data_IF_179241399386
#
_entry.id   IF_179241399386
#
_cell.length_a   1.000
_cell.length_b   1.000
_cell.length_c   1.000
_cell.angle_alpha   90.00
_cell.angle_beta   90.00
_cell.angle_gamma   90.00
#
_symmetry.space_group_name_H-M   'P 1'
#
loop_
_entity.id
_entity.type
_entity.pdbx_description
1 polymer ?
#
# COMPACT_ATOMS: atom_id res chain seq x y z
N UNK A 1 4.62 2.27 22.72
CA UNK A 1 5.96 2.01 21.99
C UNK A 1 6.01 2.74 20.78
N UNK A 2 5.34 2.79 19.89
CA UNK A 2 5.96 3.72 18.53
C UNK A 2 6.02 4.85 18.58
N UNK A 3 4.82 5.78 19.63
CA UNK A 3 4.75 6.82 20.07
C UNK A 3 5.75 7.25 20.42
N UNK A 4 6.15 6.37 21.27
CA UNK A 4 7.68 7.26 22.08
C UNK A 4 8.97 6.61 21.76
N UNK A 5 9.27 5.88 20.68
CA UNK A 5 10.48 5.51 19.72
C UNK A 5 10.28 7.34 18.71
N UNK A 6 9.02 7.57 18.44
CA UNK A 6 9.05 8.58 17.38
C UNK A 6 9.30 10.23 17.89
N UNK A 7 9.01 9.78 19.78
CA UNK A 7 9.12 11.33 20.16
C UNK A 7 10.35 11.56 20.34
N UNK A 8 11.88 10.54 20.40
CA UNK A 8 12.96 10.62 20.26
C UNK A 8 13.21 10.87 19.55
N UNK A 9 12.84 10.00 18.35
CA UNK A 9 13.04 10.71 16.84
C UNK A 9 13.51 12.37 16.68
N UNK A 10 12.05 12.69 16.76
CA UNK A 10 11.62 13.84 17.02
C UNK A 10 12.24 15.49 17.99
N UNK A 11 12.63 14.74 19.01
CA UNK A 11 13.62 15.16 19.80
C UNK A 11 15.33 15.50 19.72
N UNK A 12 15.77 14.28 18.67
CA UNK A 12 17.02 14.44 19.05
C UNK A 12 17.47 14.87 17.07
N UNK A 13 16.46 14.45 16.25
CA UNK A 13 17.01 15.19 14.71
C UNK A 13 15.77 15.70 14.01
N UNK A 14 15.01 16.54 15.00
CA UNK A 14 13.80 17.43 14.60
C UNK A 14 14.15 19.12 14.05
N UNK A 15 15.14 19.16 15.15
CA UNK A 15 15.98 20.35 14.51
C UNK A 15 16.52 20.37 13.07
N UNK A 16 17.34 19.36 12.59
CA UNK A 16 17.40 19.21 11.19
C UNK A 16 16.67 18.32 9.70
N UNK A 17 15.41 17.68 10.80
CA UNK A 17 14.75 16.80 9.91
C UNK A 17 13.35 17.37 9.64
N UNK A 18 12.98 17.85 8.42
CA UNK A 18 11.69 18.64 8.23
C UNK A 18 10.78 17.95 7.40
N UNK A 19 11.19 16.52 7.14
CA UNK A 19 9.64 15.74 6.73
C UNK A 19 10.22 14.72 7.03
N UNK A 20 9.03 14.07 7.76
CA UNK A 20 8.83 12.38 8.95
C UNK A 20 7.89 11.39 7.67
N UNK A 21 8.31 10.59 7.73
CA UNK A 21 7.31 9.37 7.37
C UNK A 21 7.10 8.70 8.29
N UNK A 22 5.89 8.11 8.62
CA UNK A 22 5.68 7.51 10.25
C UNK A 22 5.43 6.24 9.89
N UNK A 23 5.26 5.72 8.57
CA UNK A 23 5.18 4.29 8.32
C UNK A 23 5.31 4.13 6.92
N UNK A 24 5.97 3.41 6.48
CA UNK A 24 6.45 2.69 4.99
C UNK A 24 5.10 1.53 4.32
N UNK A 25 4.73 1.85 3.63
CA UNK A 25 3.68 0.25 3.08
C UNK A 25 3.32 -0.46 3.68
N UNK A 26 2.26 0.31 5.00
CA UNK A 26 1.68 -0.82 5.66
C UNK A 26 0.82 -1.61 4.84
N UNK A 27 0.40 -1.20 3.84
CA UNK A 27 -0.46 -2.52 3.37
C UNK A 27 0.35 -3.88 3.00
N UNK A 28 1.90 -3.73 2.33
CA UNK A 28 2.75 -4.37 2.25
C UNK A 28 3.42 -5.64 3.48
N UNK A 29 3.06 -4.57 4.78
CA UNK A 29 3.81 -4.93 5.99
C UNK A 29 2.19 -6.04 6.09
N UNK A 30 1.44 -5.66 6.15
CA UNK A 30 -0.01 -6.19 6.83
C UNK A 30 -0.35 -7.69 5.68
N UNK A 31 -0.04 -7.73 4.81
CA UNK A 31 -0.38 -8.62 3.62
C UNK A 31 0.46 -9.18 3.66
N UNK A 32 1.71 -9.10 3.64
CA UNK A 32 2.89 -10.24 3.62
C UNK A 32 3.45 -10.96 4.94
N UNK A 33 3.50 -10.18 5.74
CA UNK A 33 3.76 -11.06 6.98
C UNK A 33 3.25 -11.13 7.75
N UNK A 34 1.54 -11.06 7.70
CA UNK A 34 -0.09 -11.88 8.12
C UNK A 34 -0.65 -12.51 7.88
N UNK A 35 -0.67 -12.27 6.20
CA UNK A 35 -1.75 -12.85 5.32
C UNK A 35 -0.92 -13.63 4.26
N UNK A 36 0.20 -13.53 4.00
CA UNK A 36 1.01 -14.76 3.09
C UNK A 36 2.17 -15.59 3.43
N UNK A 37 3.08 -15.23 4.94
CA UNK A 37 4.10 -15.21 6.29
C UNK A 37 4.92 -14.92 4.94
N UNK A 38 5.28 -13.83 4.00
CA UNK A 38 6.58 -14.25 2.98
C UNK A 38 7.65 -13.18 4.03
N UNK A 39 7.02 -12.07 4.47
CA UNK A 39 7.99 -11.28 5.79
C UNK A 39 8.00 -10.86 6.96
N UNK A 40 8.83 -10.89 7.76
CA UNK A 40 8.47 -11.40 9.14
C UNK A 40 7.30 -10.66 9.94
N UNK A 41 6.88 -11.25 11.17
CA UNK A 41 7.07 -12.62 11.70
C UNK A 41 6.96 -13.88 10.92
N UNK A 42 6.53 -13.75 9.64
CA UNK A 42 6.03 -15.12 8.98
C UNK A 42 4.70 -15.93 9.13
N UNK A 43 3.53 -15.26 9.41
CA UNK A 43 2.56 -15.61 10.06
C UNK A 43 1.31 -15.57 8.84
N UNK A 44 0.61 -16.53 8.96
CA UNK A 44 -0.59 -17.00 7.97
C UNK A 44 -1.22 -18.21 8.20
N UNK A 45 -2.77 -18.83 7.34
CA UNK A 45 -3.19 -19.53 8.03
C UNK A 45 -2.99 -20.70 7.53
N UNK A 46 -2.81 -22.09 8.59
CA UNK A 46 -2.33 -23.10 8.49
C UNK A 46 -2.38 -24.09 6.87
N UNK A 47 -3.95 -23.98 6.92
CA UNK A 47 -3.95 -24.39 5.58
C UNK A 47 -3.60 -23.95 3.85
N UNK A 48 -3.10 -22.79 4.29
CA UNK A 48 -2.12 -21.85 2.84
C UNK A 48 -1.30 -22.96 2.44
N UNK A 49 -0.32 -23.82 3.79
CA UNK A 49 0.68 -24.78 3.74
C UNK A 49 2.15 -23.75 3.35
N UNK A 50 2.02 -22.71 3.22
CA UNK A 50 3.29 -21.49 3.23
C UNK A 50 4.48 -21.63 4.36
N UNK A 51 4.76 -22.76 5.00
CA UNK A 51 5.85 -23.16 5.77
C UNK A 51 5.90 -21.64 7.04
N UNK A 52 4.88 -21.55 7.37
CA UNK A 52 4.77 -19.93 8.16
C UNK A 52 4.45 -20.51 9.80
N UNK A 53 5.10 -19.44 10.64
CA UNK A 53 5.04 -19.63 12.08
C UNK A 53 3.77 -19.51 12.95
N UNK A 54 2.57 -19.46 12.35
CA UNK A 54 1.64 -19.71 12.83
C UNK A 54 0.49 -18.39 12.56
N UNK A 55 -0.84 -18.15 12.95
CA UNK A 55 -1.52 -16.72 12.85
C UNK A 55 -2.66 -17.47 11.76
N UNK A 56 -3.57 -16.33 11.22
CA UNK A 56 -4.88 -16.22 10.87
C UNK A 56 -4.70 -15.29 9.64
N UNK A 57 -4.43 -15.35 8.54
CA UNK A 57 -4.72 -14.27 6.93
C UNK A 57 -5.81 -14.17 6.96
N UNK A 58 -7.39 -14.48 7.71
CA UNK A 58 -8.40 -13.90 7.68
C UNK A 58 -8.89 -13.12 8.50
N UNK A 59 -7.59 -12.76 9.87
CA UNK A 59 -8.18 -11.56 10.66
C UNK A 59 -6.64 -10.88 11.09
N UNK A 60 -5.75 -11.68 11.47
CA UNK A 60 -4.57 -10.63 11.77
C UNK A 60 -4.03 -9.57 10.57
N UNK A 61 -4.31 -9.74 9.34
CA UNK A 61 -3.63 -8.61 8.43
C UNK A 61 -4.57 -6.96 8.72
N UNK A 62 -6.08 -7.34 9.22
CA UNK A 62 -6.83 -6.41 9.90
C UNK A 62 -6.38 -5.43 11.25
N UNK A 63 -6.51 -6.62 11.82
CA UNK A 63 -5.74 -6.37 12.94
C UNK A 63 -4.48 -5.45 13.10
N UNK A 64 -3.41 -5.74 12.43
CA UNK A 64 -1.84 -5.41 12.02
C UNK A 64 -2.82 -3.93 11.11
N UNK A 65 -3.16 -3.70 10.33
CA UNK A 65 -3.41 -2.37 9.58
C UNK A 65 -4.19 -1.51 10.62
N UNK A 66 -5.50 -1.62 11.38
CA UNK A 66 -5.92 -1.17 12.65
C UNK A 66 -4.79 -0.47 13.61
N UNK A 67 -3.89 -0.78 13.61
CA UNK A 67 -2.99 -1.08 14.45
C UNK A 67 -2.19 0.29 14.02
N UNK A 68 -0.84 -0.37 13.00
CA UNK A 68 -0.54 1.04 12.14
C UNK A 68 -1.12 2.20 11.89
N UNK A 69 -2.33 2.32 11.26
CA UNK A 69 -3.21 3.66 11.24
C UNK A 69 -3.32 4.33 12.68
N UNK A 70 -3.56 3.65 14.38
CA UNK A 70 -3.47 4.31 15.23
C UNK A 70 -1.87 4.77 15.51
N UNK A 71 -1.23 4.09 15.42
CA UNK A 71 0.24 4.30 15.93
C UNK A 71 0.35 5.92 14.97
N UNK A 72 0.15 5.78 13.67
CA UNK A 72 0.60 6.91 12.93
C UNK A 72 -0.29 8.15 13.24
N UNK A 73 -1.49 7.82 13.41
CA UNK A 73 -2.17 9.19 13.70
C UNK A 73 -1.93 9.97 15.36
N UNK A 74 -1.46 8.91 15.86
CA UNK A 74 -0.83 9.26 17.18
C UNK A 74 0.39 9.86 17.47
N UNK A 75 1.13 9.50 16.72
CA UNK A 75 2.65 9.71 16.53
C UNK A 75 2.26 11.13 15.61
N UNK A 76 1.77 11.48 14.57
CA UNK A 76 1.35 12.71 13.91
C UNK A 76 0.86 13.71 14.97
N UNK A 77 -0.22 13.10 16.01
CA UNK A 77 -0.68 14.23 16.73
C UNK A 77 0.35 14.19 18.07
N UNK A 78 1.67 13.55 18.25
CA UNK A 78 2.60 14.39 19.31
C UNK A 78 3.09 15.14 18.38
N UNK A 79 3.60 15.38 17.23
CA UNK A 79 4.55 15.98 16.44
C UNK A 79 3.87 17.55 16.77
N UNK A 80 2.33 17.28 16.50
CA UNK A 80 1.79 18.66 15.61
C UNK A 80 1.67 19.92 17.43
N UNK A 81 1.27 18.60 18.27
CA UNK A 81 1.09 19.46 19.38
C UNK A 81 2.65 19.62 20.52
N UNK A 82 3.31 19.24 20.28
CA UNK A 82 4.96 19.23 20.48
C UNK A 82 6.17 19.92 19.91
N UNK A 83 6.09 19.40 18.46
CA UNK A 83 7.29 19.91 18.02
C UNK A 83 7.04 20.70 16.77
N UNK A 84 6.06 20.45 15.70
CA UNK A 84 5.66 21.22 14.83
C UNK A 84 5.69 22.53 14.95
N UNK A 85 5.00 23.57 16.24
CA UNK A 85 5.59 24.79 16.24
C UNK A 85 6.77 25.09 16.12
N UNK A 86 7.76 24.54 16.92
CA UNK A 86 9.46 24.91 17.15
C UNK A 86 10.07 24.28 15.84
N UNK A 87 9.95 23.18 15.07
CA UNK A 87 10.68 22.59 14.53
C UNK A 87 10.21 22.92 12.95
N UNK A 88 9.22 23.56 13.13
CA UNK A 88 8.73 23.68 11.40
C UNK A 88 8.53 22.73 10.46
N UNK A 89 8.58 21.22 10.79
CA UNK A 89 8.36 20.28 10.01
C UNK A 89 7.26 19.52 9.49
N UNK A 90 7.22 18.70 9.01
CA UNK A 90 6.22 18.17 8.29
C UNK A 90 5.71 16.73 8.22
N UNK A 91 5.08 15.91 8.62
CA UNK A 91 4.59 14.30 8.96
C UNK A 91 3.40 14.14 7.70
N UNK A 92 3.61 13.00 7.60
CA UNK A 92 3.23 12.12 6.71
C UNK A 92 3.28 10.35 6.61
N UNK A 93 2.73 9.59 5.63
CA UNK A 93 2.91 8.53 5.61
C UNK A 93 3.14 7.92 4.08
N UNK A 94 3.66 6.79 3.35
CA UNK A 94 4.03 6.15 2.12
C UNK A 94 3.28 5.43 2.22
N UNK A 95 2.83 5.15 0.73
CA UNK A 95 1.52 4.06 0.49
C UNK A 95 2.36 3.25 -0.82
N UNK A 96 2.22 2.46 -0.29
CA UNK A 96 2.10 1.32 -1.87
C UNK A 96 0.63 1.24 -2.78
N UNK A 97 0.80 1.58 -4.00
CA UNK A 97 -0.75 1.57 -4.65
C UNK A 97 0.05 1.15 -6.35
N UNK A 98 -0.41 0.30 -6.24
CA UNK A 98 -0.57 -0.23 -8.03
C UNK A 98 -1.82 0.31 -8.13
N UNK A 99 -1.75 0.51 -9.70
CA UNK A 99 -2.76 1.16 -10.25
C UNK A 99 -4.07 -0.11 -10.86
N UNK A 100 -5.30 -0.14 -11.14
CA UNK A 100 -6.41 -1.14 -11.64
C UNK A 100 -6.62 -1.15 -12.71
N UNK A 101 -6.72 -1.55 -14.12
CA UNK A 101 -7.35 -1.30 -15.20
C UNK A 101 -8.21 -2.40 -15.00
N UNK A 102 -9.50 -2.07 -15.37
CA UNK A 102 -10.99 -3.25 -15.77
C UNK A 102 -10.54 -4.30 -16.86
N UNK A 103 -10.86 -5.71 -16.74
CA UNK A 103 -9.80 -6.41 -17.57
C UNK A 103 -11.16 -6.07 -18.55
N UNK A 104 -11.97 -5.65 -18.05
CA UNK A 104 -13.60 -6.15 -19.74
C UNK A 104 -14.34 -4.57 -19.10
N UNK A 105 -14.80 -4.28 -20.21
CA UNK A 105 -15.92 -3.00 -20.23
C UNK A 105 -17.05 -3.44 -19.30
N UNK A 106 -16.91 -4.45 -18.33
CA UNK A 106 -18.39 -5.06 -17.72
C UNK A 106 -18.63 -4.36 -16.69
N UNK A 107 -20.20 -4.08 -16.00
CA UNK A 107 -19.76 -3.85 -15.15
C UNK A 107 -19.50 -3.83 -13.74
N UNK A 108 -19.34 -5.51 -14.17
CA UNK A 108 -18.56 -6.78 -13.43
C UNK A 108 -17.22 -6.13 -12.86
N UNK A 109 -16.42 -5.68 -14.18
CA UNK A 109 -14.97 -5.48 -13.87
C UNK A 109 -14.67 -4.08 -13.19
N UNK A 110 -15.35 -2.86 -13.70
CA UNK A 110 -15.61 -1.92 -13.75
C UNK A 110 -15.53 -1.82 -11.58
N UNK A 111 -16.63 -2.63 -11.23
CA UNK A 111 -16.82 -2.66 -9.64
C UNK A 111 -16.08 -3.42 -9.00
N UNK A 112 -15.25 -4.16 -9.80
CA UNK A 112 -13.91 -5.26 -9.15
C UNK A 112 -12.73 -4.19 -9.30
N UNK A 113 -12.31 -3.28 -10.03
CA UNK A 113 -11.25 -2.72 -10.40
C UNK A 113 -11.50 -1.64 -9.23
N UNK A 114 -12.39 -0.92 -8.92
CA UNK A 114 -12.74 0.19 -7.46
C UNK A 114 -12.94 -0.30 -6.58
N UNK A 115 -12.95 -1.74 -6.33
CA UNK A 115 -13.23 -2.49 -5.15
C UNK A 115 -11.13 -2.87 -4.96
N UNK A 116 -10.97 -3.45 -5.44
CA UNK A 116 -9.51 -3.73 -5.49
C UNK A 116 -8.31 -2.07 -5.19
N UNK A 117 -8.93 -1.07 -5.84
CA UNK A 117 -8.28 -0.21 -5.24
C UNK A 117 -8.76 -0.01 -3.70
N UNK A 118 -9.99 0.19 -3.79
CA UNK A 118 -10.76 0.24 -1.92
C UNK A 118 -9.02 -0.72 -1.21
N UNK A 119 -9.18 -1.52 -1.15
CA UNK A 119 -7.96 -2.93 -1.02
C UNK A 119 -7.09 -2.12 -1.19
N UNK A 120 -6.54 -1.74 -1.53
CA UNK A 120 -4.93 -1.34 -2.37
C UNK A 120 -4.67 -0.23 -1.43
N UNK A 121 -5.18 1.12 -1.74
CA UNK A 121 -4.60 2.41 -1.14
C UNK A 121 -6.13 2.72 -0.62
N UNK A 122 -6.89 2.35 -0.89
CA UNK A 122 -8.09 3.05 -0.23
C UNK A 122 -8.06 2.72 1.66
N UNK A 123 -7.88 1.34 2.05
CA UNK A 123 -7.62 0.74 2.98
C UNK A 123 -7.21 1.02 4.35
N UNK A 124 -5.63 2.19 4.08
CA UNK A 124 -4.99 3.33 4.10
C UNK A 124 -5.39 4.71 4.36
N UNK A 125 -6.12 5.07 3.28
CA UNK A 125 -6.16 6.15 2.86
C UNK A 125 -7.21 7.11 3.15
N UNK A 126 -8.51 5.86 3.10
CA UNK A 126 -9.97 6.25 3.06
C UNK A 126 -10.06 6.46 5.04
N UNK A 127 -9.77 5.73 5.65
CA UNK A 127 -9.35 6.34 7.54
C UNK A 127 -9.06 7.70 7.85
N UNK A 128 -7.49 8.23 7.15
CA UNK A 128 -6.64 8.90 6.65
C UNK A 128 -7.49 10.34 6.28
N UNK A 129 -8.09 9.87 5.56
CA UNK A 129 -9.12 11.66 4.62
C UNK A 129 -10.66 11.48 5.47
N UNK A 130 -11.17 10.05 6.01
CA UNK A 130 -12.70 10.08 6.40
C UNK A 130 -12.88 9.68 7.98
N UNK A 131 -11.89 9.29 8.95
CA UNK A 131 -11.50 8.74 10.07
C UNK A 131 -12.18 7.50 9.92
N UNK A 132 -12.82 6.49 8.26
CA UNK A 132 -13.29 5.29 8.42
C UNK A 132 -13.09 4.77 7.16
N UNK A 133 -12.99 3.00 7.42
CA UNK A 133 -12.32 2.25 6.14
C UNK A 133 -13.50 2.38 4.70
N UNK A 134 -12.77 1.62 3.67
CA UNK A 134 -13.52 2.14 2.30
C UNK A 134 -15.20 1.30 2.78
N UNK A 135 -16.13 2.10 2.06
CA UNK A 135 -17.46 1.12 2.54
C UNK A 135 -17.78 -0.10 1.87
N UNK A 136 -17.29 -0.36 0.65
CA UNK A 136 -16.74 -1.85 0.02
C UNK A 136 -15.81 -2.57 1.28
N UNK A 137 -15.26 -2.44 1.55
CA UNK A 137 -14.28 -3.51 3.00
C UNK A 137 -15.52 -3.68 4.08
N UNK A 138 -15.94 -2.77 4.21
CA UNK A 138 -16.93 -2.58 6.14
C UNK A 138 -17.70 -3.26 5.37
N UNK A 139 -18.65 -3.62 3.70
CA UNK A 139 -19.74 -4.47 3.35
C UNK A 139 -19.44 -6.07 3.49
N UNK A 140 -18.28 -6.19 2.73
CA UNK A 140 -17.62 -7.42 2.85
C UNK A 140 -16.75 -7.91 4.19
N UNK A 141 -16.49 -7.92 4.96
CA UNK A 141 -16.14 -7.78 6.11
C UNK A 141 -16.34 -8.01 7.10
N UNK A 142 -17.78 -6.93 7.38
CA UNK A 142 -18.76 -6.96 8.38
C UNK A 142 -17.75 -6.95 9.55
N UNK A 143 -17.98 -7.70 10.64
CA UNK A 143 -17.84 -8.31 11.86
C UNK A 143 -16.15 -8.29 12.16
N UNK A 144 -15.24 -9.24 11.23
CA UNK A 144 -14.28 -9.09 10.76
C UNK A 144 -13.23 -7.59 10.34
N UNK A 145 -13.41 -6.87 10.43
CA UNK A 145 -12.49 -5.41 9.93
C UNK A 145 -12.75 -5.03 11.65
N UNK A 146 -12.13 -4.05 12.02
CA UNK A 146 -12.32 -3.51 13.71
C UNK A 146 -12.56 -2.09 13.02
N UNK A 147 -13.50 -1.58 14.38
CA UNK A 147 -13.77 -0.39 14.27
C UNK A 147 -12.75 0.92 14.76
N UNK A 148 -12.97 2.04 14.03
CA UNK A 148 -12.49 2.85 15.16
C UNK A 148 -13.47 3.79 16.32
N UNK A 149 -13.24 3.85 17.53
CA UNK A 149 -13.98 4.89 18.28
C UNK A 149 -14.58 6.23 17.55
N UNK A 150 -14.87 6.74 18.26
CA UNK A 150 -15.16 8.46 17.74
C UNK A 150 -14.15 9.47 17.83
N UNK A 151 -13.48 8.88 19.25
CA UNK A 151 -12.37 9.60 19.37
C UNK A 151 -11.05 9.17 18.35
N UNK A 152 -10.82 7.61 18.23
CA UNK A 152 -9.64 7.52 17.22
C UNK A 152 -10.21 7.52 16.04
N UNK A 153 -11.16 7.62 14.85
CA UNK A 153 -11.72 8.51 14.06
C UNK A 153 -11.71 9.98 13.48
N UNK A 154 -11.51 10.29 14.40
CA UNK A 154 -11.14 12.40 14.86
C UNK A 154 -9.63 12.29 14.84
N UNK A 155 -9.15 11.79 15.53
CA UNK A 155 -7.60 11.59 15.47
C UNK A 155 -6.88 10.95 14.08
N UNK A 156 -7.54 10.47 13.24
CA UNK A 156 -7.00 9.78 11.76
C UNK A 156 -7.55 10.84 10.76
N UNK A 157 -8.84 11.74 10.85
CA UNK A 157 -8.85 12.33 9.90
C UNK A 157 -7.84 13.63 9.99
N UNK A 158 -7.46 13.52 8.36
CA UNK A 158 -5.83 14.53 8.03
C UNK A 158 -4.79 14.41 8.51
N UNK A 159 -4.60 13.20 9.32
CA UNK A 159 -3.39 13.07 10.47
C UNK A 159 -2.19 13.03 9.20
N UNK A 160 -2.27 13.64 8.01
CA UNK A 160 -1.17 13.62 7.43
C UNK A 160 -0.90 15.36 6.93
N UNK A 161 0.03 15.80 6.25
CA UNK A 161 0.81 16.98 6.16
C UNK A 161 1.24 17.12 4.12
N UNK A 162 1.70 15.72 4.10
CA UNK A 162 1.87 14.67 2.82
C UNK A 162 1.44 13.40 2.51
N UNK A 163 1.30 13.12 2.03
CA UNK A 163 0.72 11.40 1.11
C UNK A 163 2.46 11.00 0.39
N UNK A 164 2.99 10.45 0.72
CA UNK A 164 4.09 9.34 0.30
C UNK A 164 3.40 8.05 -1.00
N UNK A 165 3.56 8.17 -2.38
CA UNK A 165 2.96 7.01 -3.60
C UNK A 165 4.48 6.43 -3.83
N UNK A 166 4.44 4.88 -3.34
CA UNK A 166 5.48 4.08 -3.70
C UNK A 166 4.42 3.42 -5.06
N UNK A 167 4.94 3.51 -6.43
CA UNK A 167 4.56 3.13 -7.22
C UNK A 167 5.49 2.04 -8.46
N UNK A 168 4.79 1.31 -8.98
CA UNK A 168 5.93 0.02 -9.61
C UNK A 168 5.31 -0.37 -10.96
N UNK A 169 3.63 -0.73 -10.28
CA UNK A 169 3.10 -1.41 -12.09
C UNK A 169 1.39 -1.01 -11.99
N UNK A 170 1.32 -1.83 -12.94
CA UNK A 170 -0.49 -1.93 -13.31
C UNK A 170 -0.74 -3.58 -13.83
N UNK A 171 -1.84 -3.26 -12.89
CA UNK A 171 -2.69 -4.44 -13.24
C UNK A 171 -4.04 -4.32 -13.89
N UNK A 172 -4.79 -5.68 -14.68
CA UNK A 172 -5.77 -5.39 -15.28
C UNK A 172 -6.31 -6.57 -14.01
N UNK A 173 -7.80 -6.05 -13.79
CA UNK A 173 -8.35 -6.96 -12.38
C UNK A 173 -10.11 -6.76 -12.80
N UNK A 174 -10.22 -8.32 -12.55
CA UNK A 174 -12.05 -8.52 -12.77
C UNK A 174 -12.41 -9.14 -11.50
N UNK A 175 -13.84 -9.85 -11.41
CA UNK A 175 -14.36 -9.82 -11.04
C UNK A 175 -13.99 -11.05 -10.69
N UNK A 176 -13.85 -11.55 -8.83
CA UNK A 176 -14.00 -12.85 -8.72
C UNK A 176 -15.09 -13.10 -8.17
N UNK A 177 -15.38 -14.22 -7.92
CA UNK A 177 -16.50 -15.27 -7.11
C UNK A 177 -15.90 -14.63 -5.73
N UNK A 178 -17.21 -14.93 -4.20
CA UNK A 178 -16.29 -14.83 -3.39
C UNK A 178 -15.79 -16.41 -2.49
N UNK A 179 -14.39 -16.24 -2.00
CA UNK A 179 -13.68 -17.18 -1.74
C UNK A 179 -14.70 -18.17 -0.97
N UNK A 180 -14.22 -19.49 -0.75
CA UNK A 180 -15.08 -20.60 0.24
C UNK A 180 -14.73 -20.10 1.97
N UNK A 181 -15.73 -20.02 2.63
CA UNK A 181 -15.42 -19.54 3.75
C UNK A 181 -13.66 -20.70 4.71
N UNK A 182 -14.10 -21.94 3.93
CA UNK A 182 -12.93 -22.39 5.20
C UNK A 182 -11.36 -21.92 4.57
N UNK A 183 -11.50 -21.28 3.71
CA UNK A 183 -10.13 -21.03 3.01
C UNK A 183 -10.05 -19.27 3.12
N UNK A 184 -10.66 -18.18 3.88
CA UNK A 184 -10.81 -17.05 3.98
C UNK A 184 -9.26 -16.48 4.19
N UNK A 185 -8.74 -15.21 3.63
CA UNK A 185 -8.14 -15.00 3.44
C UNK A 185 -8.11 -13.18 3.15
N UNK A 186 -7.64 -12.44 3.85
CA UNK A 186 -7.00 -10.68 3.40
C UNK A 186 -6.49 -10.84 1.52
N UNK A 187 -6.30 -11.74 1.21
CA UNK A 187 -5.53 -11.97 -0.42
C UNK A 187 -6.94 -11.91 -0.75
N UNK A 188 -7.75 -12.48 -0.60
CA UNK A 188 -9.01 -12.44 -1.78
C UNK A 188 -10.13 -11.85 -1.07
N UNK A 189 -9.84 -11.48 -0.20
CA UNK A 189 -11.03 -10.81 0.33
C UNK A 189 -12.22 -9.18 -1.15
N UNK A 190 -11.22 -8.85 -1.09
CA UNK A 190 -11.24 -7.93 -2.42
C UNK A 190 -12.23 -8.10 -3.76
N UNK A 191 -11.98 -10.11 -3.46
CA UNK A 191 -13.15 -10.39 -4.75
C UNK A 191 -13.15 -9.90 -6.37
N UNK A 192 -11.75 -9.86 -6.11
CA UNK A 192 -10.89 -9.41 -7.37
C UNK A 192 -9.75 -10.44 -8.02
N UNK A 193 -9.53 -10.85 -8.89
CA UNK A 193 -8.58 -11.27 -9.81
C UNK A 193 -7.86 -10.18 -10.48
N UNK A 194 -6.13 -10.38 -10.32
CA UNK A 194 -5.08 -9.00 -11.07
C UNK A 194 -4.56 -9.74 -11.68
N UNK A 195 -3.91 -9.59 -12.90
CA UNK A 195 -3.37 -10.07 -14.09
C UNK A 195 -2.63 -8.64 -14.70
N UNK A 196 -1.23 -8.98 -15.21
CA UNK A 196 -0.72 -8.62 -16.34
C UNK A 196 -0.62 -8.47 -17.72
N UNK A 197 -1.80 -9.96 -17.23
CA UNK A 197 -2.16 -10.12 -19.07
C UNK A 197 -3.55 -10.43 -19.43
N UNK A 198 -3.64 -9.46 -20.56
CA UNK A 198 -5.24 -9.52 -21.39
C UNK A 198 -5.43 -10.43 -22.90
N UNK A 199 -5.89 -11.59 -22.67
CA UNK A 199 -6.03 -12.32 -24.20
C UNK A 199 -4.84 -12.53 -24.52
N UNK A 200 -3.78 -12.88 -23.90
CA UNK A 200 -2.53 -13.08 -23.92
C UNK A 200 -1.56 -11.80 -24.54
N UNK A 201 -1.56 -10.52 -24.01
CA UNK A 201 -1.21 -9.58 -24.23
C UNK A 201 -0.67 -9.48 -23.00
N UNK A 202 0.82 -8.78 -22.96
CA UNK A 202 0.70 -8.14 -21.79
C UNK A 202 0.49 -6.69 -21.54
N UNK A 203 -0.12 -6.16 -19.96
CA UNK A 203 0.07 -4.64 -19.98
C UNK A 203 1.01 -3.63 -20.60
N UNK A 204 2.25 -3.98 -20.80
CA UNK A 204 3.58 -3.42 -20.88
C UNK A 204 4.66 -4.75 -20.83
N UNK A 205 6.08 -4.10 -21.36
CA UNK A 205 7.14 -5.28 -21.09
C UNK A 205 7.50 -5.53 -19.91
N UNK A 206 7.84 -6.91 -19.44
CA UNK A 206 8.16 -6.96 -18.14
C UNK A 206 9.75 -6.69 -18.04
N UNK A 207 9.81 -6.08 -16.66
CA UNK A 207 11.05 -5.88 -15.82
C UNK A 207 11.78 -7.22 -15.28
N UNK A 208 12.77 -6.85 -14.78
CA UNK A 208 13.31 -7.96 -14.04
C UNK A 208 12.59 -8.79 -12.93
N UNK A 209 11.50 -8.26 -12.26
CA UNK A 209 11.07 -9.31 -11.26
C UNK A 209 9.68 -9.58 -12.07
N UNK A 210 9.09 -11.06 -11.08
CA UNK A 210 8.27 -11.68 -12.12
C UNK A 210 6.63 -11.09 -12.09
N UNK A 211 6.67 -10.08 -11.26
CA UNK A 211 5.37 -9.38 -10.72
C UNK A 211 5.51 -7.90 -11.74
N UNK A 212 6.59 -7.52 -11.53
CA UNK A 212 7.51 -6.30 -12.90
C UNK A 212 6.86 -5.91 -13.93
N UNK A 213 5.66 -4.90 -14.27
CA UNK A 213 5.49 -4.96 -15.78
C UNK A 213 5.26 -2.96 -15.49
N UNK A 214 6.46 -2.71 -16.71
CA UNK A 214 6.48 -1.49 -16.95
C UNK A 214 5.32 -0.69 -17.88
N UNK A 215 4.36 0.20 -17.18
CA UNK A 215 3.12 0.82 -17.46
C UNK A 215 3.25 2.47 -17.00
N UNK A 216 3.11 3.19 -17.93
CA UNK A 216 4.03 4.50 -17.05
C UNK A 216 2.65 5.80 -16.83
N UNK A 217 1.73 4.95 -17.61
CA UNK A 217 0.45 5.63 -17.53
C UNK A 217 -0.16 5.45 -16.54
N UNK A 218 -0.09 4.36 -15.42
CA UNK A 218 -0.60 4.02 -14.10
C UNK A 218 -0.15 4.92 -12.77
N UNK A 219 0.88 5.41 -13.12
CA UNK A 219 1.29 6.75 -12.11
C UNK A 219 0.73 7.78 -12.42
N UNK A 220 0.84 7.96 -13.45
CA UNK A 220 -0.39 9.45 -13.65
C UNK A 220 -1.97 9.40 -13.04
N UNK A 221 -2.26 8.06 -13.62
CA UNK A 221 -3.63 7.40 -12.71
C UNK A 221 -3.60 7.48 -11.65
N UNK A 222 -3.10 7.10 -11.19
CA UNK A 222 -2.69 7.01 -9.32
C UNK A 222 -2.81 8.09 -8.59
N UNK A 223 -1.85 9.38 -8.78
CA UNK A 223 -1.69 10.53 -8.51
C UNK A 223 -2.90 11.31 -9.04
N UNK A 224 -3.81 11.17 -10.17
CA UNK A 224 -4.75 11.86 -10.65
C UNK A 224 -5.77 11.10 -9.67
N UNK A 225 -6.16 10.08 -9.28
CA UNK A 225 -7.31 9.16 -8.31
C UNK A 225 -6.98 9.70 -7.05
N UNK A 226 -5.84 9.84 -6.17
CA UNK A 226 -5.05 10.25 -4.90
C UNK A 226 -5.72 11.75 -4.86
N UNK A 227 -5.45 12.47 -5.80
CA UNK A 227 -6.08 13.92 -5.78
C UNK A 227 -7.23 14.22 -6.31
N UNK A 228 -7.95 12.89 -6.66
CA UNK A 228 -9.79 13.42 -6.81
C UNK A 228 -10.45 13.31 -6.08
N UNK A 229 -10.13 12.15 -5.29
CA UNK A 229 -10.18 11.05 -4.17
C UNK A 229 -10.36 11.84 -2.71
N UNK A 230 -9.36 12.25 -2.22
CA UNK A 230 -8.82 12.67 -1.33
C UNK A 230 -8.39 14.06 -1.39
N UNK A 231 -9.30 15.08 -1.90
CA UNK A 231 -9.02 16.25 -1.65
C UNK A 231 -7.73 17.24 -2.13
N UNK A 232 -7.09 16.48 -3.36
CA UNK A 232 -5.94 17.13 -3.73
C UNK A 232 -4.43 17.29 -2.65
N UNK A 233 -4.05 16.32 -2.18
CA UNK A 233 -3.17 16.42 -0.89
C UNK A 233 -2.06 16.44 -1.53
N UNK A 234 -1.01 17.18 -0.71
CA UNK A 234 0.71 17.61 -1.14
C UNK A 234 0.70 15.72 -1.12
N UNK A 235 1.69 15.49 -2.34
CA UNK A 235 1.98 14.37 -2.71
C UNK A 235 3.67 14.32 -3.30
N UNK A 236 4.27 13.18 -2.73
CA UNK A 236 5.61 12.91 -3.22
C UNK A 236 5.70 11.40 -3.76
N UNK A 237 6.37 11.42 -4.39
CA UNK A 237 6.49 10.14 -5.17
C UNK A 237 8.01 9.38 -4.23
N UNK A 238 7.59 8.71 -3.50
CA UNK A 238 8.60 8.17 -2.37
C UNK A 238 8.89 6.75 -2.85
N UNK A 239 8.92 6.21 -3.24
CA UNK A 239 9.57 5.31 -3.68
C UNK A 239 8.73 5.13 -5.56
N UNK A 240 10.03 4.58 -6.76
CA UNK A 240 10.17 4.28 -7.83
C UNK A 240 10.70 3.73 -8.50
N UNK A 241 10.93 2.40 -9.12
CA UNK A 241 12.25 1.82 -9.41
C UNK A 241 11.81 0.62 -10.66
N UNK A 242 12.72 0.10 -11.07
CA UNK A 242 12.73 -1.35 -11.57
C UNK A 242 13.82 -2.16 -11.24
N UNK A 243 13.72 -3.66 -10.77
CA UNK A 243 14.57 -4.85 -10.51
C UNK A 243 15.20 -5.29 -11.72
N UNK A 244 16.22 -6.02 -11.39
CA UNK A 244 16.72 -6.64 -12.42
C UNK A 244 17.31 -8.15 -11.25
N UNK A 245 16.97 -9.15 -12.20
CA UNK A 245 17.34 -10.67 -11.44
C UNK A 245 18.94 -10.71 -11.76
N UNK A 246 19.68 -10.93 -10.37
CA UNK A 246 20.64 -11.16 -10.46
C UNK A 246 21.43 -12.41 -11.65
N UNK A 247 22.33 -12.15 -11.71
CA UNK A 247 22.64 -13.19 -13.19
C UNK A 247 24.62 -13.08 -12.72
N UNK A 248 25.27 -14.16 -12.21
CA UNK A 248 26.54 -14.01 -11.17
C UNK A 248 27.17 -14.59 -12.30
N UNK A 249 26.92 -14.64 -13.84
CA UNK A 249 27.68 -14.89 -14.89
C UNK A 249 27.88 -13.77 -15.81
N UNK A 250 27.22 -12.60 -15.25
CA UNK A 250 27.86 -10.99 -16.17
C UNK A 250 29.22 -10.73 -15.62
N UNK A 251 29.65 -10.06 -16.81
CA UNK A 251 30.72 -9.09 -16.24
C UNK A 251 30.77 -7.94 -15.20
N UNK A 252 31.18 -7.59 -14.80
CA UNK A 252 30.80 -5.97 -13.83
C UNK A 252 30.41 -4.78 -14.93
N UNK A 253 31.03 -4.64 -15.91
CA UNK A 253 30.46 -3.89 -17.47
C UNK A 253 29.12 -4.17 -17.80
N UNK A 254 29.03 -5.72 -17.90
CA UNK A 254 27.84 -5.77 -18.53
C UNK A 254 26.64 -5.39 -17.01
N UNK A 255 27.04 -6.13 -16.22
CA UNK A 255 26.56 -5.62 -14.98
C UNK A 255 25.86 -4.25 -14.81
N UNK A 256 26.30 -3.28 -15.01
CA UNK A 256 26.23 -2.04 -14.89
C UNK A 256 25.87 -1.34 -16.17
N UNK A 257 25.32 -1.97 -16.95
CA UNK A 257 24.76 -1.82 -18.31
C UNK A 257 23.27 -1.97 -17.96
N UNK A 258 22.88 -0.81 -17.24
CA UNK A 258 21.35 -0.43 -16.77
C UNK A 258 20.27 -0.01 -17.85
N UNK A 259 20.57 0.02 -19.19
CA UNK A 259 19.83 0.98 -19.91
C UNK A 259 18.45 0.70 -20.07
N UNK A 260 17.74 -0.48 -19.65
CA UNK A 260 16.50 -0.58 -18.86
C UNK A 260 15.41 -0.08 -18.32
N UNK A 261 16.79 0.36 -16.66
CA UNK A 261 16.65 1.19 -16.16
C UNK A 261 16.18 2.00 -16.17
N UNK A 262 17.35 3.21 -17.24
CA UNK A 262 17.21 4.49 -17.60
C UNK A 262 15.89 4.62 -18.11
N UNK A 263 15.25 3.55 -19.36
CA UNK A 263 14.18 4.13 -20.02
C UNK A 263 13.01 3.61 -19.29
N UNK A 264 12.73 3.05 -18.21
CA UNK A 264 11.74 2.85 -16.99
C UNK A 264 11.53 4.56 -16.70
N UNK A 265 13.01 4.73 -15.91
CA UNK A 265 12.79 6.39 -15.51
C UNK A 265 12.46 7.22 -16.08
N UNK A 266 13.28 7.66 -17.31
CA UNK A 266 13.49 8.56 -18.07
C UNK A 266 11.15 8.11 -18.81
N UNK A 267 10.47 6.96 -18.62
CA UNK A 267 9.36 7.40 -19.01
C UNK A 267 8.16 7.64 -18.07
N UNK A 268 8.73 7.69 -17.03
CA UNK A 268 8.33 7.71 -15.74
C UNK A 268 7.99 9.38 -15.03
N UNK A 269 9.03 9.84 -15.49
CA UNK A 269 9.26 10.98 -15.13
C UNK A 269 8.55 12.06 -15.94
#
# INVERSE_FOLDING_TARGET
DFVAYADVCFKHFGDRVQHWVTINEPLSYSLFAYGTGMMAPGQCSKWMNLNCTGGDSATEPYIVAHNLLLAHATTVKLYREKYQAIQKGKTGTAHVSQWGIPLSDSKQDHKATRRGMDFMLGWFMDPLATGNYPRSMRAIMKKQLPKFSKEESKMLKGSFDFVGLNYYTTFYVSNAPPSNPLFSSSTTDSRTNASPVKNGVPIGPKGGLSWQYIYPKGIRDVVLYTKKKYNNPLIYITENGMGEVNNETLSLTEALNDTLIDVFIKKIL
#
